data_IF_948650676633
#
_entry.id   IF_948650676633
#
_cell.length_a   1.000
_cell.length_b   1.000
_cell.length_c   1.000
_cell.angle_alpha   90.00
_cell.angle_beta   90.00
_cell.angle_gamma   90.00
#
_symmetry.space_group_name_H-M   'P 1'
#
loop_
_entity.id
_entity.type
_entity.pdbx_description
1 polymer ?
#
# COMPACT_ATOMS: atom_id res chain seq x y z
N UNK A 1 32.65 0.51 14.32
CA UNK A 1 32.57 1.73 12.64
C UNK A 1 33.85 2.62 13.77
N UNK A 2 34.39 3.36 12.63
CA UNK A 2 35.71 4.20 12.76
C UNK A 2 34.78 5.79 13.17
N UNK A 3 35.47 6.49 13.30
CA UNK A 3 35.25 7.67 13.60
C UNK A 3 34.49 8.86 12.25
N UNK A 4 35.37 8.53 11.55
CA UNK A 4 35.14 8.86 9.93
C UNK A 4 33.32 8.12 9.61
N UNK A 5 33.76 7.06 9.85
CA UNK A 5 31.99 6.55 9.46
C UNK A 5 30.87 7.05 10.64
N UNK A 6 31.31 7.28 11.84
CA UNK A 6 30.09 7.63 12.73
C UNK A 6 29.88 8.66 12.46
N UNK A 7 30.56 9.67 11.98
CA UNK A 7 29.98 11.27 11.24
C UNK A 7 29.18 10.86 10.01
N UNK A 8 29.31 10.23 9.14
CA UNK A 8 28.87 9.79 7.80
C UNK A 8 27.74 9.42 8.24
N UNK A 9 27.54 8.47 8.77
CA UNK A 9 26.14 7.78 9.35
C UNK A 9 25.32 8.84 10.25
N UNK A 10 25.88 9.65 11.32
CA UNK A 10 24.63 10.77 11.61
C UNK A 10 24.57 11.53 10.99
N UNK A 11 25.64 12.17 10.08
CA UNK A 11 24.65 13.16 9.07
C UNK A 11 23.81 12.14 7.74
N UNK A 12 23.50 11.22 7.85
CA UNK A 12 22.56 10.57 7.06
C UNK A 12 21.33 10.28 7.81
N UNK A 13 21.29 9.99 9.03
CA UNK A 13 20.34 10.14 9.88
C UNK A 13 19.35 11.15 10.08
N UNK A 14 20.75 12.65 10.43
CA UNK A 14 20.11 13.89 10.70
C UNK A 14 19.29 14.34 9.44
N UNK A 15 19.91 14.18 7.91
CA UNK A 15 19.49 14.21 7.09
C UNK A 15 17.98 13.94 6.46
N UNK A 16 17.19 14.55 5.86
CA UNK A 16 15.61 14.67 6.01
C UNK A 16 15.37 14.45 4.13
N UNK A 17 14.74 13.79 3.92
CA UNK A 17 14.67 13.74 2.17
C UNK A 17 13.15 14.56 2.14
N UNK A 18 12.35 14.77 3.10
CA UNK A 18 11.06 15.19 2.82
C UNK A 18 11.45 16.85 3.61
N UNK A 19 11.03 18.27 2.86
CA UNK A 19 11.12 19.40 3.04
C UNK A 19 10.20 19.82 3.84
N UNK A 20 10.16 20.46 5.13
CA UNK A 20 9.47 20.51 5.97
C UNK A 20 7.29 21.38 6.25
N UNK A 21 8.02 21.87 4.51
CA UNK A 21 6.63 22.63 4.34
C UNK A 21 6.21 22.25 2.66
N UNK A 22 6.71 21.27 1.89
CA UNK A 22 6.44 21.23 1.42
C UNK A 22 4.83 20.17 0.81
N UNK A 23 3.80 20.62 0.34
CA UNK A 23 2.44 19.91 -0.17
C UNK A 23 2.54 18.49 -0.03
N UNK A 24 3.79 18.48 -1.01
CA UNK A 24 3.75 16.87 -2.11
C UNK A 24 5.01 16.34 -1.68
N UNK A 25 5.55 16.27 -0.46
CA UNK A 25 6.93 15.67 -0.08
C UNK A 25 7.52 14.64 -0.16
N UNK A 26 8.39 14.20 -0.06
CA UNK A 26 9.79 12.87 -1.23
C UNK A 26 8.74 11.84 -0.50
N UNK A 27 8.32 11.14 0.55
CA UNK A 27 7.80 10.22 1.32
C UNK A 27 5.75 10.42 0.93
N UNK A 28 5.57 10.89 0.63
CA UNK A 28 4.32 11.06 0.22
C UNK A 28 4.02 10.56 -0.96
N UNK A 29 4.92 10.97 -2.07
CA UNK A 29 5.29 10.86 -3.70
C UNK A 29 5.22 8.69 -3.44
N UNK A 30 6.70 8.67 -2.71
CA UNK A 30 7.05 7.44 -2.52
C UNK A 30 5.68 6.46 -2.54
N UNK A 31 4.92 6.72 -1.27
CA UNK A 31 4.03 6.16 -0.54
C UNK A 31 2.71 5.81 -1.68
N UNK A 32 2.52 6.56 -2.61
CA UNK A 32 1.56 7.03 -3.66
C UNK A 32 2.27 6.49 -4.81
N UNK A 33 3.41 6.49 -5.23
CA UNK A 33 4.06 5.56 -6.46
C UNK A 33 4.43 4.57 -6.58
N UNK A 34 4.04 3.55 -4.96
CA UNK A 34 4.37 2.18 -4.96
C UNK A 34 3.47 1.64 -4.45
N UNK A 35 2.08 2.19 -3.86
CA UNK A 35 0.63 1.80 -2.83
C UNK A 35 1.47 1.66 -1.55
N UNK A 36 2.23 1.69 -0.54
CA UNK A 36 2.69 1.89 0.78
C UNK A 36 2.28 2.50 1.47
N UNK A 37 2.09 1.87 2.78
CA UNK A 37 1.51 2.51 4.38
C UNK A 37 2.48 3.61 4.15
N UNK A 38 2.48 4.83 5.20
CA UNK A 38 3.31 5.44 5.30
C UNK A 38 4.30 5.59 6.17
N UNK A 39 3.74 4.08 7.34
CA UNK A 39 4.99 3.35 8.14
C UNK A 39 5.96 2.67 7.22
N UNK A 40 5.58 1.51 6.61
CA UNK A 40 6.44 0.85 5.35
C UNK A 40 7.38 2.13 4.80
N UNK A 41 6.46 2.96 4.31
CA UNK A 41 7.31 4.37 3.59
C UNK A 41 8.63 4.76 4.32
N UNK A 42 8.54 5.10 5.70
CA UNK A 42 9.90 5.83 6.66
C UNK A 42 11.00 4.79 7.30
N UNK A 43 10.22 3.25 6.81
CA UNK A 43 10.91 2.30 7.07
C UNK A 43 11.96 2.19 6.28
N UNK A 44 11.78 2.05 4.88
CA UNK A 44 12.20 1.96 3.19
C UNK A 44 13.02 3.26 3.35
N UNK A 45 12.89 4.29 3.90
CA UNK A 45 13.43 5.29 3.72
C UNK A 45 14.73 5.24 4.73
N UNK A 46 14.74 4.69 5.81
CA UNK A 46 15.46 4.35 7.02
C UNK A 46 16.56 3.66 6.91
N UNK A 47 15.90 2.17 6.15
CA UNK A 47 16.88 1.72 5.13
C UNK A 47 17.72 1.98 4.21
N UNK A 48 17.22 2.82 3.06
CA UNK A 48 17.77 3.65 2.04
C UNK A 48 18.95 4.46 2.67
N UNK A 49 18.95 4.84 3.76
CA UNK A 49 20.08 6.10 4.39
C UNK A 49 21.00 4.99 4.96
N UNK A 50 20.65 3.41 5.24
CA UNK A 50 21.85 2.68 5.70
C UNK A 50 22.71 2.12 4.58
N UNK A 51 22.07 2.00 3.34
CA UNK A 51 22.35 1.24 2.56
C UNK A 51 23.20 2.80 1.21
N UNK A 52 23.15 3.79 1.82
CA UNK A 52 23.93 5.03 1.42
C UNK A 52 25.02 5.00 1.92
N UNK A 53 25.21 4.20 3.49
CA UNK A 53 26.29 4.61 4.14
C UNK A 53 26.84 3.32 4.11
N UNK A 54 26.32 2.30 3.16
CA UNK A 54 26.96 1.09 3.11
C UNK A 54 27.72 0.81 1.91
N UNK A 55 27.52 1.89 0.68
CA UNK A 55 27.80 2.37 -0.54
C UNK A 55 29.40 3.25 -0.48
N UNK A 56 29.59 3.77 0.69
CA UNK A 56 30.53 4.67 0.85
C UNK A 56 31.39 3.73 2.09
N UNK A 57 31.30 2.94 2.64
CA UNK A 57 32.08 2.57 3.80
C UNK A 57 32.68 0.83 3.19
N UNK A 58 31.57 0.24 2.54
CA UNK A 58 32.00 -1.01 1.88
C UNK A 58 33.26 -0.70 0.98
N UNK A 59 33.88 -2.16 0.94
CA UNK A 59 35.41 -2.04 0.32
C UNK A 59 34.98 -3.03 -1.00
N UNK A 60 33.59 -2.98 -1.35
CA UNK A 60 33.04 -3.63 -2.51
C UNK A 60 31.70 -3.13 -3.08
N UNK A 61 31.29 -3.71 -4.40
CA UNK A 61 29.65 -2.62 -4.98
C UNK A 61 29.61 -3.61 -4.07
N UNK A 62 27.71 -2.54 -3.66
CA UNK A 62 26.35 -3.28 -3.35
C UNK A 62 25.65 -3.03 -4.06
N UNK A 63 24.88 -3.99 -3.35
CA UNK A 63 23.24 -4.02 -4.29
C UNK A 63 22.41 -3.83 -3.43
N UNK A 64 20.96 -2.99 -3.74
CA UNK A 64 20.21 -2.46 -3.04
C UNK A 64 18.97 -3.74 -3.02
N UNK A 65 18.34 -4.28 -2.37
CA UNK A 65 16.68 -4.68 -2.14
C UNK A 65 15.74 -4.27 -3.31
N UNK A 66 14.91 -4.50 -3.73
CA UNK A 66 13.63 -3.61 -4.62
C UNK A 66 13.26 -2.18 -4.17
N UNK A 67 13.05 -2.35 -2.51
CA UNK A 67 12.46 -1.51 -1.61
C UNK A 67 13.82 -0.71 -1.51
N UNK A 68 15.03 -0.73 -1.11
CA UNK A 68 15.39 -0.05 -1.19
C UNK A 68 16.00 1.32 -2.12
N UNK A 69 15.95 0.35 -3.71
CA UNK A 69 16.24 0.37 -5.00
C UNK A 69 14.78 1.79 -5.42
N UNK A 70 13.28 1.05 -4.97
CA UNK A 70 12.57 2.30 -5.20
C UNK A 70 12.79 3.77 -4.40
N UNK A 71 13.18 3.32 -3.67
CA UNK A 71 13.60 4.80 -2.82
C UNK A 71 14.64 5.65 -3.41
N UNK A 72 15.55 4.87 -3.37
CA UNK A 72 17.07 5.67 -4.62
C UNK A 72 16.79 5.94 -5.63
N UNK A 73 15.61 5.61 -6.50
CA UNK A 73 15.79 5.70 -7.80
C UNK A 73 14.79 7.24 -7.80
N UNK A 74 13.58 7.25 -6.59
CA UNK A 74 12.72 8.36 -6.76
C UNK A 74 13.86 10.00 -5.99
N UNK A 75 14.79 9.42 -5.56
CA UNK A 75 15.58 10.42 -4.90
C UNK A 75 16.53 10.73 -6.34
N UNK A 76 17.54 9.93 -7.18
CA UNK A 76 18.04 10.55 -8.67
C UNK A 76 16.98 11.14 -9.22
N UNK A 77 15.07 11.14 -9.34
CA UNK A 77 14.78 11.85 -9.71
C UNK A 77 14.82 13.50 -9.10
N UNK A 78 14.82 13.37 -7.80
CA UNK A 78 15.44 14.84 -7.55
C UNK A 78 16.71 15.11 -8.20
N UNK A 79 17.30 14.97 -9.36
CA UNK A 79 18.55 15.32 -9.58
C UNK A 79 19.53 16.10 -9.32
N UNK A 80 18.54 17.59 -9.04
CA UNK A 80 19.71 18.98 -8.59
C UNK A 80 19.94 18.57 -6.49
N UNK A 81 18.95 17.81 -6.18
CA UNK A 81 18.52 17.95 -4.93
C UNK A 81 20.28 16.43 -4.52
N UNK A 82 19.77 15.61 -5.41
CA UNK A 82 20.83 14.68 -5.31
C UNK A 82 22.45 14.95 -5.18
N UNK A 83 22.72 15.76 -6.60
CA UNK A 83 24.00 16.03 -7.00
C UNK A 83 24.21 16.52 -5.95
N UNK A 84 23.61 18.12 -6.09
CA UNK A 84 24.05 19.74 -5.83
C UNK A 84 23.96 19.80 -4.25
N UNK A 85 23.82 18.92 -3.25
CA UNK A 85 22.94 18.59 -2.10
C UNK A 85 23.45 17.55 -1.40
N UNK A 86 22.95 16.65 -1.60
CA UNK A 86 22.84 15.21 -0.87
C UNK A 86 24.39 14.51 -1.26
N UNK A 87 24.85 14.36 -2.65
CA UNK A 87 26.05 13.46 -2.45
C UNK A 87 28.05 14.73 -1.70
N UNK A 88 27.33 16.09 -2.60
CA UNK A 88 28.85 16.61 -1.73
C UNK A 88 28.33 17.05 -0.56
N UNK A 89 27.48 17.44 0.38
CA UNK A 89 27.11 17.45 1.65
C UNK A 89 27.00 16.51 2.71
N UNK A 90 25.86 15.58 2.12
CA UNK A 90 25.86 14.45 3.25
C UNK A 90 26.60 13.13 2.65
N UNK A 91 26.63 12.90 2.08
CA UNK A 91 27.40 11.56 1.28
C UNK A 91 28.94 11.99 1.21
N UNK A 92 29.24 13.59 0.74
CA UNK A 92 30.57 13.50 0.32
C UNK A 92 31.95 12.42 -0.25
N UNK A 93 30.70 12.12 -1.00
CA UNK A 93 31.09 10.90 -2.51
C UNK A 93 30.07 10.89 -3.69
N UNK A 94 29.86 10.67 -4.87
CA UNK A 94 29.63 11.27 -5.54
C UNK A 94 28.89 9.36 -5.62
N UNK A 95 27.98 9.02 -5.64
CA UNK A 95 27.31 7.19 -5.84
C UNK A 95 26.21 7.84 -7.07
N UNK A 96 26.76 6.52 -8.09
CA UNK A 96 26.01 6.61 -9.37
C UNK A 96 25.36 5.41 -9.39
N UNK A 97 24.12 5.43 -10.08
CA UNK A 97 23.28 3.80 -10.38
C UNK A 97 23.54 3.65 -11.77
N UNK A 98 23.60 2.63 -11.61
CA UNK A 98 23.89 1.75 -13.25
C UNK A 98 23.43 1.00 -13.48
N UNK A 99 22.48 0.64 -14.32
CA UNK A 99 21.57 -0.66 -14.85
C UNK A 99 21.90 -2.09 -15.25
N UNK A 100 21.54 -2.84 -14.88
CA UNK A 100 22.34 -4.49 -15.23
C UNK A 100 22.34 -4.49 -17.24
N UNK A 101 22.88 -5.18 -17.52
CA UNK A 101 23.61 -5.27 -18.99
C UNK A 101 22.33 -6.91 -19.20
N UNK A 102 22.04 -7.50 -18.23
CA UNK A 102 20.91 -8.61 -18.20
C UNK A 102 22.03 -9.84 -18.58
N UNK A 103 21.62 -10.66 -18.23
CA UNK A 103 21.90 -11.99 -18.60
C UNK A 103 21.99 -13.01 -17.56
N UNK A 104 22.74 -14.48 -17.43
CA UNK A 104 22.84 -15.07 -16.89
C UNK A 104 24.15 -14.36 -15.84
N UNK A 105 25.00 -14.24 -16.29
CA UNK A 105 26.14 -13.74 -15.90
C UNK A 105 26.16 -12.62 -15.00
N UNK A 106 25.30 -11.42 -15.01
CA UNK A 106 24.98 -10.16 -14.44
C UNK A 106 23.96 -10.80 -13.57
N UNK A 107 22.76 -11.67 -13.76
CA UNK A 107 22.60 -11.91 -12.65
C UNK A 107 23.39 -13.05 -11.51
N UNK A 108 24.10 -13.72 -12.10
CA UNK A 108 25.09 -14.51 -10.52
C UNK A 108 25.72 -13.10 -9.97
N UNK A 109 26.26 -12.21 -11.26
CA UNK A 109 26.98 -11.33 -9.81
C UNK A 109 25.91 -10.85 -8.90
N UNK A 110 24.99 -9.55 -9.46
CA UNK A 110 23.93 -9.20 -8.52
C UNK A 110 24.16 -10.02 -7.38
N UNK A 111 23.89 -11.46 -7.57
CA UNK A 111 22.97 -12.09 -6.36
C UNK A 111 24.22 -12.17 -5.58
N UNK A 112 25.65 -12.16 -6.30
CA UNK A 112 26.80 -12.09 -4.76
C UNK A 112 26.93 -10.68 -4.21
N UNK A 113 27.18 -9.81 -4.78
CA UNK A 113 26.83 -8.40 -4.73
C UNK A 113 25.95 -8.52 -3.49
N UNK A 114 24.47 -8.76 -3.46
CA UNK A 114 23.39 -8.44 -3.09
C UNK A 114 24.01 -8.96 -1.42
N UNK A 115 24.46 -10.73 -1.35
CA UNK A 115 24.53 -11.47 -0.40
C UNK A 115 25.63 -10.46 0.41
N UNK A 116 27.24 -9.86 -0.36
CA UNK A 116 27.67 -9.55 0.31
C UNK A 116 27.36 -8.16 1.06
N UNK A 117 26.49 -7.64 0.63
CA UNK A 117 25.97 -6.34 0.94
C UNK A 117 24.55 -6.54 2.24
N UNK A 118 24.00 -7.83 2.49
CA UNK A 118 23.69 -8.43 3.72
C UNK A 118 24.28 -8.63 4.53
N UNK A 119 25.53 -9.13 4.41
CA UNK A 119 26.90 -9.54 5.11
C UNK A 119 27.29 -8.10 6.05
N UNK A 120 27.85 -7.38 4.92
CA UNK A 120 28.58 -5.47 5.88
C UNK A 120 27.46 -5.54 6.66
N UNK A 121 25.94 -5.35 5.86
CA UNK A 121 25.08 -4.58 6.77
C UNK A 121 25.18 -5.13 8.29
N UNK A 122 25.23 -6.73 8.72
CA UNK A 122 24.73 -7.22 9.56
C UNK A 122 26.22 -7.26 10.53
N UNK A 123 27.10 -7.14 9.75
CA UNK A 123 28.60 -6.49 10.34
C UNK A 123 28.66 -5.45 10.79
N UNK A 124 28.43 -4.57 10.50
CA UNK A 124 28.36 -2.94 10.51
C UNK A 124 27.76 -2.37 11.49
N UNK A 125 26.35 -3.07 11.75
CA UNK A 125 25.14 -2.44 12.49
C UNK A 125 24.88 -3.56 13.53
N UNK A 126 24.99 -4.65 13.35
CA UNK A 126 25.22 -5.36 14.32
C UNK A 126 23.46 -6.40 14.66
N UNK A 127 23.07 -6.09 13.91
CA UNK A 127 21.58 -6.40 13.59
C UNK A 127 21.23 -7.12 12.01
N UNK A 128 20.35 -8.25 12.10
CA UNK A 128 19.90 -8.34 10.91
C UNK A 128 18.85 -7.54 10.15
N UNK A 129 19.50 -7.71 8.89
CA UNK A 129 18.54 -6.32 8.70
C UNK A 129 16.57 -6.81 8.16
N UNK A 130 15.86 -6.05 8.57
CA UNK A 130 14.57 -6.57 8.26
C UNK A 130 14.35 -7.32 6.53
N UNK A 131 13.30 -8.18 7.11
CA UNK A 131 13.45 -9.05 6.01
C UNK A 131 12.14 -8.72 4.87
N UNK A 132 10.92 -7.50 5.73
CA UNK A 132 10.44 -7.12 4.80
C UNK A 132 10.58 -5.99 3.81
N UNK A 133 12.00 -5.38 3.62
CA UNK A 133 12.64 -4.74 2.93
C UNK A 133 13.64 -5.32 2.63
N UNK A 134 14.35 -6.37 3.01
CA UNK A 134 15.81 -7.00 2.77
C UNK A 134 15.68 -8.18 2.67
N UNK A 135 14.54 -8.79 1.69
CA UNK A 135 14.31 -10.13 1.57
C UNK A 135 15.55 -10.85 1.18
N UNK A 136 15.56 -12.54 0.92
CA UNK A 136 16.58 -13.36 1.01
C UNK A 136 17.02 -13.08 -0.69
N UNK A 137 17.78 -13.41 -1.30
CA UNK A 137 18.18 -12.92 -2.65
C UNK A 137 17.30 -13.99 -3.44
N UNK A 138 17.00 -15.56 -2.96
CA UNK A 138 15.95 -16.03 -3.81
C UNK A 138 14.79 -15.23 -3.84
N UNK A 139 14.51 -14.46 -3.68
CA UNK A 139 13.29 -13.90 -3.03
C UNK A 139 13.58 -12.15 -4.09
N UNK A 140 14.27 -12.04 -3.81
CA UNK A 140 14.84 -10.18 -4.49
C UNK A 140 14.85 -10.61 -6.15
N UNK A 141 15.61 -11.73 -6.36
CA UNK A 141 15.72 -11.89 -7.67
C UNK A 141 15.38 -12.93 -8.67
N UNK A 142 13.96 -13.56 -8.22
CA UNK A 142 12.82 -14.00 -8.26
C UNK A 142 11.22 -13.61 -8.22
N UNK A 143 10.83 -13.35 -7.28
CA UNK A 143 9.78 -12.93 -6.79
C UNK A 143 9.50 -11.58 -7.45
N UNK A 144 10.23 -10.61 -6.81
CA UNK A 144 10.23 -8.90 -6.22
C UNK A 144 10.84 -8.48 -7.92
N UNK A 145 11.58 -9.29 -8.96
CA UNK A 145 11.23 -8.84 -10.60
C UNK A 145 10.05 -9.14 -11.28
N UNK A 146 9.18 -9.15 -11.07
CA UNK A 146 7.69 -9.52 -11.73
C UNK A 146 6.85 -8.55 -11.49
N UNK A 147 7.56 -7.01 -11.78
CA UNK A 147 6.81 -5.72 -11.60
C UNK A 147 6.80 -4.86 -12.33
N UNK A 148 5.21 -4.68 -13.31
CA UNK A 148 4.46 -4.06 -13.97
C UNK A 148 4.37 -2.55 -13.63
N UNK A 149 4.06 -1.65 -14.05
CA UNK A 149 3.42 -0.38 -14.28
C UNK A 149 1.87 -0.66 -14.62
N UNK A 150 1.25 -0.30 -13.90
CA UNK A 150 -0.58 -0.77 -14.86
C UNK A 150 -1.17 1.22 -14.10
N UNK A 151 -2.08 1.29 -14.98
CA UNK A 151 -2.78 2.16 -14.70
C UNK A 151 -4.39 1.85 -14.02
N UNK A 152 -4.15 2.35 -12.70
CA UNK A 152 -5.24 1.97 -11.79
C UNK A 152 -6.62 2.07 -12.31
N UNK A 153 -7.21 3.28 -13.04
CA UNK A 153 -7.93 3.71 -13.67
C UNK A 153 -9.18 2.79 -14.73
N UNK A 154 -7.46 2.44 -15.40
CA UNK A 154 -8.18 0.87 -16.62
C UNK A 154 -8.18 -0.22 -15.79
N UNK A 155 -7.62 -0.64 -15.05
CA UNK A 155 -7.57 -2.04 -14.51
C UNK A 155 -7.80 -2.08 -12.80
N UNK A 156 -8.14 -3.12 -12.92
CA UNK A 156 -8.49 -3.49 -11.36
C UNK A 156 -7.27 -4.75 -10.73
N UNK A 157 -6.10 -4.36 -9.54
CA UNK A 157 -5.60 -4.78 -9.18
C UNK A 157 -6.24 -6.38 -8.40
N UNK A 158 -6.17 -7.39 -8.54
CA UNK A 158 -6.66 -8.24 -7.20
C UNK A 158 -5.84 -8.96 -7.20
N UNK A 159 -5.69 -9.36 -5.78
CA UNK A 159 -4.60 -10.32 -5.58
C UNK A 159 -4.70 -11.92 -5.66
N UNK A 160 -3.76 -12.93 -6.41
CA UNK A 160 -3.65 -13.97 -6.44
C UNK A 160 -4.34 -14.45 -5.25
N UNK A 161 -5.31 -16.06 -5.17
CA UNK A 161 -6.01 -16.57 -4.55
C UNK A 161 -4.66 -17.37 -3.54
N UNK A 162 -3.48 -17.58 -4.08
CA UNK A 162 -2.61 -18.72 -3.35
C UNK A 162 -1.76 -17.48 -2.18
N UNK A 163 -2.21 -16.11 -2.05
CA UNK A 163 -1.48 -15.78 -1.11
C UNK A 163 -2.80 -14.98 -0.50
N UNK A 164 -3.80 -15.04 -0.68
CA UNK A 164 -4.86 -14.70 0.59
C UNK A 164 -4.36 -15.71 1.53
N UNK A 165 -3.87 -15.43 2.66
CA UNK A 165 -4.51 -15.78 3.77
C UNK A 165 -5.55 -15.91 4.05
N UNK A 166 -6.03 -17.17 3.36
CA UNK A 166 -7.88 -17.84 4.35
C UNK A 166 -7.32 -18.19 5.51
N UNK A 167 -8.22 -17.58 6.40
CA UNK A 167 -7.87 -18.48 7.72
C UNK A 167 -8.15 -19.97 7.68
N UNK A 168 -7.65 -21.01 7.56
CA UNK A 168 -7.56 -22.47 7.64
C UNK A 168 -9.31 -22.67 8.10
N UNK A 169 -10.00 -23.21 7.09
CA UNK A 169 -11.71 -22.78 7.95
C UNK A 169 -11.68 -24.15 8.26
N UNK A 170 -11.48 -24.06 9.86
CA UNK A 170 -11.90 -25.55 10.39
C UNK A 170 -13.09 -25.35 10.91
N UNK A 171 -14.16 -25.81 9.97
CA UNK A 171 -15.62 -25.69 10.38
C UNK A 171 -15.60 -26.52 11.42
N UNK A 172 -16.12 -25.51 12.88
CA UNK A 172 -16.57 -26.52 13.69
C UNK A 172 -17.80 -27.62 13.54
N UNK A 173 -17.22 -28.78 13.84
CA UNK A 173 -17.77 -30.04 13.62
C UNK A 173 -19.28 -30.32 13.59
N UNK A 174 -20.05 -29.25 14.98
CA UNK A 174 -21.24 -29.16 15.20
C UNK A 174 -22.17 -28.06 13.81
N UNK A 175 -20.94 -27.37 13.49
CA UNK A 175 -21.59 -26.11 12.42
C UNK A 175 -21.74 -27.40 10.84
N UNK A 176 -20.92 -28.10 10.55
CA UNK A 176 -20.96 -28.81 9.22
C UNK A 176 -22.26 -30.28 9.71
N UNK A 177 -22.16 -30.59 11.13
CA UNK A 177 -23.27 -31.57 11.20
C UNK A 177 -24.81 -30.61 11.10
N UNK A 178 -25.18 -29.31 11.73
CA UNK A 178 -25.70 -28.15 11.68
C UNK A 178 -26.51 -28.35 10.18
N UNK A 179 -25.53 -27.59 9.24
CA UNK A 179 -25.77 -27.43 7.63
C UNK A 179 -25.92 -28.95 7.16
N UNK A 180 -25.63 -30.03 7.26
CA UNK A 180 -25.98 -31.43 6.51
C UNK A 180 -27.34 -31.61 6.92
N UNK A 181 -27.64 -31.52 8.05
CA UNK A 181 -29.07 -31.89 8.90
C UNK A 181 -29.94 -30.92 8.38
N UNK A 182 -29.66 -29.29 8.27
CA UNK A 182 -30.62 -28.19 7.72
C UNK A 182 -30.99 -28.70 5.90
N UNK A 183 -29.84 -29.02 5.34
CA UNK A 183 -29.53 -29.83 4.08
C UNK A 183 -30.53 -31.00 3.71
N UNK A 184 -30.35 -31.84 4.84
CA UNK A 184 -31.05 -32.99 4.10
C UNK A 184 -32.68 -32.96 4.78
N UNK A 185 -32.76 -31.74 5.59
CA UNK A 185 -34.57 -31.27 6.00
C UNK A 185 -34.94 -30.95 4.77
N UNK A 186 -34.27 -30.12 4.07
CA UNK A 186 -34.21 -29.56 3.08
C UNK A 186 -35.16 -30.27 2.01
N UNK A 187 -34.00 -31.40 1.69
CA UNK A 187 -34.34 -32.87 0.92
C UNK A 187 -35.05 -33.68 0.90
N UNK A 188 -35.13 -33.66 2.16
CA UNK A 188 -37.21 -34.17 2.71
C UNK A 188 -38.19 -33.88 2.91
N UNK A 189 -38.49 -32.32 2.96
CA UNK A 189 -39.59 -31.96 3.32
C UNK A 189 -39.91 -31.14 2.27
N UNK A 190 -39.33 -31.27 0.87
CA UNK A 190 -39.66 -30.91 -0.03
C UNK A 190 -39.75 -31.97 -1.01
N UNK A 191 -40.61 -32.78 -1.19
CA UNK A 191 -41.12 -34.03 -2.05
C UNK A 191 -40.55 -33.26 -3.66
N UNK A 192 -39.31 -32.84 -3.59
CA UNK A 192 -39.17 -32.34 -5.03
C UNK A 192 -38.32 -33.45 -5.73
N UNK A 193 -39.39 -33.97 -7.06
CA UNK A 193 -39.05 -34.68 -8.15
C UNK A 193 -37.69 -34.20 -8.85
N UNK A 194 -36.35 -35.05 -8.75
CA UNK A 194 -35.35 -35.04 -9.09
C UNK A 194 -34.90 -34.25 -10.37
N UNK A 195 -36.26 -34.18 -11.04
CA UNK A 195 -36.34 -33.08 -12.38
C UNK A 195 -35.75 -31.64 -12.13
N UNK A 196 -36.11 -31.23 -11.11
CA UNK A 196 -36.58 -29.63 -11.05
C UNK A 196 -35.29 -29.43 -10.25
N UNK A 197 -34.53 -30.41 -9.88
CA UNK A 197 -33.56 -29.62 -8.92
C UNK A 197 -32.48 -28.81 -8.99
N UNK A 198 -32.19 -29.02 -10.79
CA UNK A 198 -31.38 -28.21 -11.62
C UNK A 198 -31.68 -26.66 -11.74
N UNK A 199 -33.40 -26.31 -11.73
CA UNK A 199 -33.81 -25.09 -11.74
C UNK A 199 -34.95 -24.55 -10.69
N UNK A 200 -34.47 -24.28 -9.64
CA UNK A 200 -35.31 -24.11 -8.70
C UNK A 200 -36.04 -22.80 -8.55
N UNK A 201 -36.10 -21.99 -10.28
CA UNK A 201 -36.70 -20.82 -10.51
C UNK A 201 -37.52 -21.83 -11.23
N UNK A 202 -38.32 -23.08 -11.40
CA UNK A 202 -39.74 -23.80 -11.92
C UNK A 202 -40.22 -24.32 -10.75
N UNK A 203 -40.09 -23.70 -9.32
CA UNK A 203 -40.71 -24.68 -8.39
C UNK A 203 -42.38 -23.53 -8.24
N UNK A 204 -43.52 -24.15 -7.80
CA UNK A 204 -44.83 -24.28 -7.75
C UNK A 204 -44.52 -22.43 -6.54
N UNK A 205 -45.36 -21.74 -6.20
CA UNK A 205 -45.30 -20.65 -5.34
C UNK A 205 -44.70 -21.16 -4.28
N UNK A 206 -45.69 -22.17 -3.50
CA UNK A 206 -45.70 -22.15 -2.37
C UNK A 206 -44.36 -23.94 -2.00
N UNK A 207 -44.28 -24.40 -2.96
CA UNK A 207 -42.56 -24.81 -2.80
C UNK A 207 -41.65 -24.40 -3.18
N UNK A 208 -41.57 -23.11 -3.69
CA UNK A 208 -40.82 -21.88 -3.66
C UNK A 208 -40.17 -21.54 -2.19
N UNK A 209 -41.45 -21.03 -1.53
CA UNK A 209 -41.37 -20.72 -0.34
C UNK A 209 -40.98 -20.89 0.55
N UNK A 210 -41.45 -22.01 0.69
CA UNK A 210 -40.98 -23.39 1.26
C UNK A 210 -39.41 -23.59 1.50
N UNK A 211 -38.68 -23.75 0.07
CA UNK A 211 -37.34 -24.37 -0.29
C UNK A 211 -36.52 -22.82 -0.13
N UNK A 212 -37.51 -21.40 -0.31
CA UNK A 212 -36.25 -20.14 0.17
C UNK A 212 -36.20 -20.06 2.14
N UNK A 213 -37.29 -20.18 2.37
CA UNK A 213 -37.08 -20.37 3.84
C UNK A 213 -36.26 -20.92 4.22
N UNK A 214 -35.73 -22.17 4.14
CA UNK A 214 -34.46 -22.99 4.33
C UNK A 214 -33.39 -22.54 3.82
N UNK A 215 -33.50 -22.09 2.75
CA UNK A 215 -32.19 -21.75 2.22
C UNK A 215 -31.60 -20.19 2.70
N UNK A 216 -32.67 -19.85 3.30
CA UNK A 216 -32.20 -18.41 4.16
C UNK A 216 -31.64 -19.10 5.75
N UNK A 217 -32.16 -19.71 5.90
CA UNK A 217 -31.79 -20.46 7.19
C UNK A 217 -30.05 -21.13 6.91
N UNK A 218 -29.92 -21.80 5.64
CA UNK A 218 -28.59 -22.52 6.01
C UNK A 218 -27.55 -20.88 5.83
N UNK A 219 -27.99 -20.16 4.91
CA UNK A 219 -26.87 -18.87 4.78
C UNK A 219 -27.12 -18.18 5.99
N UNK A 220 -27.97 -17.91 6.94
CA UNK A 220 -27.48 -17.53 7.90
C UNK A 220 -26.40 -18.11 8.82
N UNK A 221 -26.50 -19.67 9.22
CA UNK A 221 -25.70 -20.53 9.40
C UNK A 221 -24.47 -20.37 8.71
N UNK A 222 -24.08 -20.73 7.91
CA UNK A 222 -22.87 -20.28 7.19
C UNK A 222 -22.22 -18.72 7.45
N UNK A 223 -23.23 -18.31 7.23
CA UNK A 223 -22.86 -16.61 7.68
C UNK A 223 -22.30 -16.22 9.03
N UNK A 224 -23.08 -17.07 9.88
CA UNK A 224 -22.70 -17.09 11.17
C UNK A 224 -21.38 -17.81 11.56
N UNK A 225 -20.88 -18.88 11.29
CA UNK A 225 -19.80 -19.83 10.63
C UNK A 225 -18.92 -18.87 10.76
N UNK A 226 -19.20 -18.40 8.97
CA UNK A 226 -18.32 -17.46 8.26
C UNK A 226 -17.52 -16.14 9.68
N UNK A 227 -18.63 -15.89 10.27
CA UNK A 227 -18.12 -14.65 11.17
C UNK A 227 -17.82 -14.88 12.32
N UNK A 228 -17.94 -15.91 12.87
CA UNK A 228 -16.95 -17.21 14.07
C UNK A 228 -15.75 -17.06 13.57
N UNK A 229 -15.52 -17.55 12.63
CA UNK A 229 -14.12 -17.80 12.35
C UNK A 229 -13.15 -16.42 11.96
N UNK A 230 -13.87 -15.04 11.40
CA UNK A 230 -13.49 -14.31 11.29
C UNK A 230 -12.87 -12.88 12.84
N UNK A 231 -13.37 -13.83 13.89
CA UNK A 231 -12.36 -13.20 14.94
C UNK A 231 -10.75 -13.21 15.06
N UNK A 232 -10.58 -12.20 15.14
CA UNK A 232 -9.59 -11.84 15.34
C UNK A 232 -8.97 -12.36 16.37
N UNK A 233 -8.02 -13.49 16.97
CA UNK A 233 -7.33 -13.38 18.63
C UNK A 233 -6.68 -12.05 18.72
N UNK A 234 -7.10 -11.56 19.92
CA UNK A 234 -7.09 -10.12 20.64
C UNK A 234 -5.62 -10.08 20.51
N UNK A 235 -5.23 -9.51 19.60
CA UNK A 235 -3.98 -8.43 19.75
C UNK A 235 -3.44 -7.60 18.42
N UNK A 236 -4.29 -6.55 18.47
CA UNK A 236 -3.23 -4.95 17.72
C UNK A 236 -4.34 -4.18 17.79
N UNK A 237 -3.64 -2.67 17.94
CA UNK A 237 -3.97 -1.63 17.95
C UNK A 237 -4.67 -0.91 17.28
N UNK A 238 -5.38 0.55 18.19
CA UNK A 238 -5.94 0.84 17.66
C UNK A 238 -5.58 1.88 16.63
N UNK A 239 -6.03 1.59 15.14
CA UNK A 239 -5.63 2.58 14.09
C UNK A 239 -6.96 2.05 13.22
N UNK A 240 -7.79 3.03 12.03
CA UNK A 240 -8.51 3.20 11.31
C UNK A 240 -8.62 2.22 10.24
N UNK A 241 -8.55 1.00 10.32
CA UNK A 241 -8.34 0.14 9.27
C UNK A 241 -9.57 0.18 8.48
N UNK A 242 -9.38 0.49 7.26
CA UNK A 242 -10.28 0.42 6.29
C UNK A 242 -10.89 -1.03 5.79
N UNK A 243 -12.54 -1.34 6.25
CA UNK A 243 -12.51 -2.96 6.38
C UNK A 243 -12.34 -3.68 5.02
N UNK A 244 -11.59 -4.93 5.15
CA UNK A 244 -10.84 -5.77 3.95
C UNK A 244 -12.07 -6.40 3.42
N UNK A 245 -11.70 -6.90 2.17
CA UNK A 245 -12.76 -7.90 1.84
C UNK A 245 -13.54 -8.94 2.48
N UNK A 246 -12.48 -9.13 3.06
CA UNK A 246 -12.69 -10.15 4.34
C UNK A 246 -13.83 -9.99 4.87
N UNK A 247 -13.99 -8.58 5.42
CA UNK A 247 -15.39 -8.81 6.72
C UNK A 247 -16.83 -8.59 5.80
N UNK A 248 -16.69 -8.67 4.85
CA UNK A 248 -17.56 -8.79 3.87
C UNK A 248 -18.53 -10.25 3.65
N UNK A 249 -16.71 -11.24 3.18
CA UNK A 249 -18.02 -12.54 3.13
C UNK A 249 -18.20 -13.45 3.53
N UNK A 250 -18.88 -12.91 5.29
CA UNK A 250 -20.09 -13.51 6.21
C UNK A 250 -21.47 -13.05 5.40
N UNK A 251 -21.51 -11.85 4.73
CA UNK A 251 -22.97 -11.63 4.10
C UNK A 251 -23.23 -12.30 2.74
N UNK A 252 -22.02 -12.62 1.96
CA UNK A 252 -22.34 -13.08 0.90
C UNK A 252 -23.58 -13.96 0.88
N UNK A 253 -23.46 -15.25 1.00
CA UNK A 253 -24.11 -16.02 1.00
C UNK A 253 -25.68 -15.52 1.19
N UNK A 254 -26.47 -14.42 2.55
CA UNK A 254 -27.28 -14.08 2.58
C UNK A 254 -27.62 -13.14 1.46
N UNK A 255 -26.77 -12.33 1.01
CA UNK A 255 -27.11 -11.60 -0.72
C UNK A 255 -27.26 -12.55 -1.46
N UNK A 256 -26.86 -13.58 -1.80
CA UNK A 256 -26.93 -14.47 -3.11
C UNK A 256 -28.34 -15.16 -2.87
N UNK A 257 -28.93 -15.59 -1.94
CA UNK A 257 -30.34 -16.16 -1.19
C UNK A 257 -31.32 -14.80 -1.50
N UNK A 258 -31.17 -13.64 -1.39
CA UNK A 258 -31.60 -12.42 -1.47
C UNK A 258 -32.10 -11.71 -3.11
N UNK A 259 -30.98 -12.42 -3.87
CA UNK A 259 -30.97 -12.19 -5.19
C UNK A 259 -31.60 -13.38 -6.24
N UNK A 260 -31.93 -14.49 -5.37
CA UNK A 260 -33.06 -15.53 -6.38
C UNK A 260 -34.06 -15.06 -5.42
N UNK A 261 -34.64 -14.70 -4.58
CA UNK A 261 -35.78 -14.28 -4.18
C UNK A 261 -36.28 -13.03 -5.12
N UNK A 262 -35.53 -12.24 -5.40
CA UNK A 262 -35.57 -11.22 -5.94
C UNK A 262 -35.65 -11.45 -7.50
N UNK A 263 -35.22 -12.16 -8.37
CA UNK A 263 -35.31 -12.84 -8.92
C UNK A 263 -36.81 -13.67 -9.77
N UNK A 264 -36.75 -14.75 -8.60
CA UNK A 264 -38.24 -15.65 -8.82
C UNK A 264 -39.44 -13.91 -8.14
N UNK A 265 -39.16 -13.21 -7.30
CA UNK A 265 -40.59 -12.14 -7.40
C UNK A 265 -40.31 -11.34 -9.10
N UNK A 266 -39.59 -10.88 -9.76
CA UNK A 266 -39.32 -10.67 -11.17
C UNK A 266 -40.44 -11.87 -12.34
N UNK A 267 -39.45 -12.83 -12.09
CA UNK A 267 -40.95 -14.00 -12.84
C UNK A 267 -42.47 -14.13 -12.73
N UNK A 268 -42.48 -13.65 -11.39
CA UNK A 268 -43.83 -14.05 -10.78
C UNK A 268 -44.83 -13.20 -11.15
N UNK A 269 -44.19 -11.58 -11.36
CA UNK A 269 -44.97 -10.45 -11.83
C UNK A 269 -45.03 -10.41 -12.94
N UNK A 270 -44.19 -11.17 -13.78
CA UNK A 270 -43.62 -11.12 -15.22
C UNK A 270 -45.05 -11.90 -16.23
N UNK A 271 -45.35 -13.30 -14.90
CA UNK A 271 -46.32 -14.16 -14.92
C UNK A 271 -47.77 -13.71 -14.73
N UNK A 272 -48.25 -12.81 -13.93
CA UNK A 272 -49.43 -12.50 -13.19
C UNK A 272 -49.65 -13.20 -12.32
N UNK A 273 -48.43 -13.67 -11.40
CA UNK A 273 -48.78 -14.68 -10.06
C UNK A 273 -48.49 -13.81 -8.76
N UNK A 274 -49.55 -14.03 -7.87
CA UNK A 274 -49.78 -13.11 -6.72
C UNK A 274 -47.93 -13.34 -5.92
N UNK A 275 -47.03 -12.52 -5.56
CA UNK A 275 -45.89 -12.50 -4.94
C UNK A 275 -45.51 -12.03 -3.62
N UNK A 276 -46.85 -11.43 -2.45
CA UNK A 276 -46.90 -10.82 -1.92
C UNK A 276 -45.93 -11.40 -0.40
N UNK A 277 -46.11 -12.50 -0.31
CA UNK A 277 -45.61 -13.65 0.45
C UNK A 277 -44.01 -13.28 0.37
N UNK A 278 -43.89 -13.69 -0.95
CA UNK A 278 -42.52 -13.78 -1.34
C UNK A 278 -41.30 -12.16 -1.05
N UNK A 279 -42.07 -11.25 -1.25
CA UNK A 279 -41.36 -9.73 -0.72
C UNK A 279 -41.38 -9.82 0.46
N UNK A 280 -42.28 -10.30 1.22
CA UNK A 280 -42.10 -9.75 3.00
C UNK A 280 -40.74 -10.81 3.11
N UNK A 281 -40.54 -12.12 2.74
CA UNK A 281 -39.47 -12.65 3.29
C UNK A 281 -38.17 -11.98 2.75
N UNK A 282 -38.44 -11.37 1.54
CA UNK A 282 -36.72 -10.77 0.60
C UNK A 282 -36.81 -9.83 1.40
N UNK A 283 -37.48 -9.11 2.23
CA UNK A 283 -37.28 -7.59 3.46
C UNK A 283 -36.74 -8.18 4.01
N UNK A 284 -37.58 -9.22 4.55
CA UNK A 284 -36.85 -9.75 6.16
C UNK A 284 -35.26 -10.12 5.86
N UNK A 285 -34.86 -11.17 4.66
CA UNK A 285 -33.38 -11.28 4.64
C UNK A 285 -32.70 -10.72 3.95
N UNK A 286 -33.35 -9.12 3.81
CA UNK A 286 -32.48 -8.30 3.44
C UNK A 286 -31.93 -7.36 4.80
N UNK A 287 -32.87 -7.33 6.20
CA UNK A 287 -32.61 -6.76 7.20
C UNK A 287 -31.76 -7.54 7.71
N UNK A 288 -31.68 -8.81 7.58
CA UNK A 288 -30.60 -10.36 7.94
C UNK A 288 -29.68 -9.95 7.08
N UNK A 289 -29.16 -9.55 6.21
CA UNK A 289 -28.24 -9.69 5.00
C UNK A 289 -26.98 -8.24 5.79
N UNK A 290 -27.79 -6.96 5.76
CA UNK A 290 -27.47 -6.04 6.16
C UNK A 290 -27.31 -5.89 7.93
N UNK A 291 -27.13 -7.19 8.91
CA UNK A 291 -26.62 -7.47 10.35
C UNK A 291 -25.75 -7.53 9.99
N UNK A 292 -25.33 -8.65 8.72
CA UNK A 292 -23.69 -8.96 8.83
C UNK A 292 -22.68 -8.30 7.81
N UNK A 293 -23.26 -7.05 7.34
CA UNK A 293 -22.12 -5.97 6.97
C UNK A 293 -21.57 -5.37 8.36
N UNK A 294 -19.94 -5.24 8.18
CA UNK A 294 -19.51 -4.29 9.10
C UNK A 294 -20.10 -3.45 9.84
N UNK A 295 -20.43 -3.35 10.66
CA UNK A 295 -20.71 -2.39 11.26
C UNK A 295 -20.00 -0.69 11.40
N UNK A 296 -20.10 0.15 10.54
CA UNK A 296 -19.40 0.97 11.09
C UNK A 296 -19.67 2.00 12.00
N UNK A 297 -19.74 1.77 13.12
CA UNK A 297 -20.11 2.31 14.40
C UNK A 297 -18.95 3.53 14.73
N UNK A 298 -19.36 4.79 14.18
CA UNK A 298 -18.77 6.11 14.50
C UNK A 298 -18.82 5.74 15.96
N UNK A 299 -17.62 6.13 16.76
CA UNK A 299 -17.32 6.10 18.18
C UNK A 299 -18.51 7.14 18.76
N UNK A 300 -19.59 5.93 19.93
CA UNK A 300 -19.98 6.54 20.65
C UNK A 300 -19.09 7.08 21.67
N UNK A 301 -18.87 8.03 21.79
CA UNK A 301 -18.41 8.47 23.17
C UNK A 301 -18.56 7.56 24.32
N UNK A 302 -17.90 6.73 25.36
CA UNK A 302 -17.81 6.12 26.17
C UNK A 302 -17.09 7.22 27.14
N UNK A 303 -17.66 8.05 27.79
CA UNK A 303 -16.91 8.97 28.81
C UNK A 303 -16.23 8.00 29.53
N UNK A 304 -15.09 8.61 29.51
CA UNK A 304 -14.13 7.99 30.84
C UNK A 304 -14.08 8.76 31.91
N UNK A 305 -14.85 8.26 32.66
CA UNK A 305 -14.79 8.95 34.05
C UNK A 305 -13.67 7.97 34.93
N UNK A 306 -12.53 8.50 34.81
CA UNK A 306 -11.57 8.15 35.90
C UNK A 306 -11.96 9.30 37.11
N UNK A 307 -11.73 8.25 37.91
CA UNK A 307 -11.15 9.56 39.48
C UNK A 307 -10.29 9.44 39.59
N UNK A 308 -9.91 10.86 40.18
CA UNK A 308 -8.77 11.48 40.66
C UNK A 308 -7.51 10.49 41.09
N UNK A 309 -6.67 10.67 40.77
CA UNK A 309 -5.50 10.67 41.41
C UNK A 309 -4.56 11.95 41.25
N UNK A 310 -4.52 12.59 42.38
CA UNK A 310 -3.62 13.76 42.83
C UNK A 310 -2.12 13.22 43.17
N UNK A 311 -1.01 13.88 42.43
CA UNK A 311 -0.04 14.39 42.62
C UNK A 311 1.21 14.04 41.34
N UNK A 312 1.62 15.35 40.88
CA UNK A 312 2.94 15.53 40.85
C UNK A 312 3.17 17.61 40.81
N UNK A 313 3.44 18.09 42.16
CA UNK A 313 3.77 19.22 41.49
C UNK A 313 5.24 19.15 40.58
N UNK A 314 5.21 19.58 39.42
CA UNK A 314 6.42 20.38 39.05
C UNK A 314 6.69 21.69 38.70
N UNK A 315 7.47 22.94 39.26
CA UNK A 315 7.26 23.75 39.07
C UNK A 315 8.49 24.60 38.18
N UNK A 316 8.20 24.98 36.75
CA UNK A 316 9.00 25.58 35.78
C UNK A 316 8.61 26.91 35.57
N UNK A 317 9.16 27.67 35.95
CA UNK A 317 9.77 29.70 35.61
C UNK A 317 10.15 29.45 34.20
N UNK A 318 9.66 29.86 33.14
CA UNK A 318 10.71 31.00 32.60
C UNK A 318 9.77 32.40 32.34
N UNK A 319 10.41 33.09 32.56
CA UNK A 319 10.02 34.26 32.12
C UNK A 319 10.68 34.57 30.64
N UNK A 320 10.10 35.33 29.56
CA UNK A 320 10.75 36.27 28.50
C UNK A 320 9.49 36.61 27.82
N UNK A 321 8.69 38.06 27.70
CA UNK A 321 9.59 38.72 27.58
C UNK A 321 8.98 39.14 26.03
N UNK A 322 8.00 39.58 25.68
CA UNK A 322 7.95 41.25 23.95
C UNK A 322 9.21 41.34 23.25
N UNK A 323 9.23 40.96 22.18
CA UNK A 323 9.39 41.96 20.82
C UNK A 323 8.73 41.95 20.07
N UNK A 324 7.81 43.19 19.59
CA UNK A 324 7.37 43.60 18.09
C UNK A 324 8.68 44.00 17.35
N UNK A 325 8.61 43.74 16.37
CA UNK A 325 8.83 44.67 15.29
C UNK A 325 8.38 44.75 14.06
N UNK A 326 7.88 46.09 13.87
CA UNK A 326 6.59 46.13 12.82
C UNK A 326 7.35 45.54 10.91
N UNK A 327 6.76 45.31 10.21
CA UNK A 327 7.12 44.71 8.54
C UNK A 327 6.61 46.21 8.20
N UNK A 328 7.57 46.80 7.14
CA UNK A 328 7.22 48.20 6.49
C UNK A 328 8.67 48.24 5.15
N UNK A 329 8.21 47.29 4.08
CA UNK A 329 7.68 48.40 2.96
C UNK A 329 8.81 49.57 2.23
N UNK A 330 9.13 48.52 0.54
CA UNK A 330 9.32 49.85 -0.39
C UNK A 330 10.91 50.44 -0.68
N UNK A 331 11.43 49.99 -2.22
CA UNK A 331 12.06 50.85 -2.45
C UNK A 331 13.31 50.04 -2.97
N UNK A 332 12.90 49.69 -4.83
CA UNK A 332 14.17 50.59 -5.46
C UNK A 332 15.55 50.63 -5.49
N UNK A 333 16.79 50.56 -5.92
CA UNK A 333 16.34 50.21 -7.60
C UNK A 333 18.21 50.96 -8.24
N UNK A 334 18.88 50.93 -9.31
CA UNK A 334 20.05 51.36 -9.74
C UNK A 334 21.55 50.70 -9.33
N UNK A 335 22.12 49.61 -10.08
CA UNK A 335 22.62 50.21 -11.33
C UNK A 335 24.45 50.96 -11.33
N UNK A 336 25.21 49.93 -11.34
CA UNK A 336 26.83 49.91 -12.17
C UNK A 336 27.11 49.08 -12.46
N UNK A 337 27.84 48.37 -13.56
CA UNK A 337 28.73 49.34 -14.52
C UNK A 337 29.76 48.92 -14.06
N UNK A 338 30.23 48.77 -15.33
CA UNK A 338 32.27 48.47 -15.75
C UNK A 338 32.30 46.96 -15.86
N UNK A 339 32.51 46.01 -17.12
CA UNK A 339 33.42 46.46 -18.55
C UNK A 339 34.84 46.40 -18.51
N UNK A 340 35.43 45.35 -19.10
CA UNK A 340 36.92 45.52 -19.36
C UNK A 340 37.01 44.16 -20.15
N UNK A 341 37.30 44.28 -21.73
CA UNK A 341 36.60 43.26 -22.76
C UNK A 341 38.16 43.02 -22.51
N UNK A 342 38.56 41.97 -23.71
CA UNK A 342 39.58 41.17 -25.27
C UNK A 342 40.36 39.88 -24.80
N UNK A 343 40.70 38.99 -25.63
CA UNK A 343 40.22 39.02 -26.78
C UNK A 343 40.87 37.85 -27.73
N UNK A 344 39.92 37.71 -28.65
CA UNK A 344 40.33 37.09 -29.96
C UNK A 344 40.25 35.02 -30.02
N UNK A 345 40.01 34.93 -30.51
CA UNK A 345 39.22 34.58 -32.25
C UNK A 345 38.84 33.79 -32.94
N UNK A 346 38.05 34.12 -33.63
CA UNK A 346 37.69 33.95 -35.22
C UNK A 346 37.89 32.40 -35.52
N UNK A 347 36.93 31.67 -36.34
CA UNK A 347 35.91 32.26 -36.89
C UNK A 347 35.09 30.95 -37.92
N UNK A 348 34.25 31.34 -38.35
CA UNK A 348 32.94 30.49 -39.71
C UNK A 348 31.67 29.99 -38.99
N UNK A 349 30.60 30.44 -39.09
CA UNK A 349 30.02 30.54 -39.92
C UNK A 349 29.26 29.27 -40.64
N UNK A 350 27.77 29.28 -41.24
CA UNK A 350 27.01 30.26 -41.20
C UNK A 350 25.41 29.92 -41.40
N UNK A 351 24.56 30.77 -40.93
CA UNK A 351 23.70 31.72 -41.28
C UNK A 351 21.85 30.26 -41.20
N UNK A 352 21.09 30.60 -40.65
CA UNK A 352 19.79 30.33 -40.88
C UNK A 352 18.26 30.03 -40.06
N UNK A 353 17.40 30.70 -40.00
CA UNK A 353 16.23 30.46 -39.81
C UNK A 353 15.46 30.43 -38.44
N UNK A 354 14.76 32.37 -38.20
CA UNK A 354 14.00 31.87 -37.13
C UNK A 354 12.61 31.38 -37.13
N UNK A 355 12.03 31.06 -36.26
CA UNK A 355 10.87 31.03 -35.99
C UNK A 355 10.15 30.91 -34.13
N UNK A 356 9.82 31.68 -33.75
CA UNK A 356 8.93 31.52 -32.50
C UNK A 356 7.77 30.76 -32.13
N UNK A 357 7.20 30.03 -31.60
CA UNK A 357 6.25 29.67 -31.13
C UNK A 357 6.32 28.90 -29.22
N UNK A 358 5.39 29.45 -28.83
CA UNK A 358 5.27 29.62 -27.32
C UNK A 358 4.98 28.40 -27.20
N UNK A 359 5.21 28.36 -25.83
CA UNK A 359 4.99 26.90 -25.10
C UNK A 359 4.02 25.85 -24.48
N UNK A 360 3.80 24.54 -24.39
CA UNK A 360 3.30 24.02 -23.29
C UNK A 360 4.54 22.80 -22.96
N UNK A 361 4.47 22.97 -22.11
CA UNK A 361 5.79 21.92 -21.07
C UNK A 361 4.58 21.11 -20.64
N UNK A 362 4.10 20.16 -21.27
CA UNK A 362 3.60 18.83 -20.82
C UNK A 362 4.84 18.12 -20.40
N UNK A 363 4.45 17.65 -19.06
CA UNK A 363 5.02 16.40 -18.12
C UNK A 363 5.47 15.25 -19.03
N UNK A 364 6.43 15.22 -19.67
CA UNK A 364 6.78 14.05 -20.49
C UNK A 364 7.32 12.69 -19.57
N UNK A 365 6.39 11.67 -19.17
CA UNK A 365 6.88 10.72 -18.48
C UNK A 365 8.00 10.11 -19.29
N UNK A 366 8.92 9.56 -18.39
CA UNK A 366 10.36 8.87 -18.98
C UNK A 366 9.51 7.13 -18.86
N UNK A 367 9.76 6.92 -19.98
CA UNK A 367 8.89 4.97 -19.92
C UNK A 367 9.86 3.99 -19.20
N UNK A 368 9.37 3.15 -19.00
CA UNK A 368 9.91 2.21 -17.70
C UNK A 368 10.11 1.11 -18.87
N UNK A 369 11.87 1.20 -18.55
CA UNK A 369 12.14 -0.45 -18.88
C UNK A 369 12.40 -1.24 -17.15
N UNK A 370 11.89 -2.57 -17.66
CA UNK A 370 11.89 -3.39 -16.54
C UNK A 370 12.91 -2.86 -15.45
N UNK A 371 12.58 -3.12 -14.02
CA UNK A 371 13.81 -2.89 -13.10
C UNK A 371 14.38 -4.03 -12.86
N UNK A 372 15.75 -4.10 -13.74
CA UNK A 372 16.67 -5.09 -13.12
C UNK A 372 17.29 -4.37 -12.29
N UNK A 373 18.04 -5.32 -11.40
CA UNK A 373 18.49 -4.57 -10.51
C UNK A 373 20.14 -3.93 -10.82
N UNK A 374 20.13 -2.65 -10.45
CA UNK A 374 21.62 -2.50 -10.27
C UNK A 374 22.15 -2.33 -9.77
N UNK A 375 23.89 -2.33 -9.32
CA UNK A 375 24.26 -2.36 -8.67
C UNK A 375 25.62 -1.10 -8.08
N UNK A 376 26.00 -0.07 -7.44
CA UNK A 376 26.84 1.04 -7.27
C UNK A 376 28.41 0.35 -7.17
N UNK A 377 29.19 0.91 -8.21
CA UNK A 377 30.69 0.99 -7.72
C UNK A 377 31.14 2.25 -6.94
N UNK A 378 31.62 1.78 -5.94
CA UNK A 378 32.41 3.20 -5.34
C UNK A 378 33.89 3.38 -6.06
N UNK A 379 34.18 4.61 -6.56
CA UNK A 379 35.45 4.95 -7.08
C UNK A 379 36.65 5.45 -5.68
#
# INVERSE_FOLDING_TARGET
MNIQQQELYQRLQTFSLDEPNAKYSFSKRLARENGWTVEYTQQAIAEYKKFAFLAVVAEHPVTPSEQVDQVWHLHLAYTRYYWDKFCPNILQKPLHHSPTQGGSSEGKKFNDWYNKTLESYTQLFGEFPPVEIWPPAEIRFNHDIQVQRVNTEDYWIIPKFRNLNLPQFRFPKPAILGIGFLLTLALTACEVSLTNILNPLNFTGSEFLGFYFLLVLVAIVLGLGLKSLGKPSTSSSLGSRKPSFIEYLPALPVFAVLALGVAKIFMGISRGKPVGYLLIFCIITLMIALAFLPSSQSSRNVSHRSSGNKNSSSRYHSTNSSSNYNSSSSGSGFWFGGGGDCGGGSDGGSNGGSNGGGGDCGGGGCGGGGCGGGGCGGA
#
